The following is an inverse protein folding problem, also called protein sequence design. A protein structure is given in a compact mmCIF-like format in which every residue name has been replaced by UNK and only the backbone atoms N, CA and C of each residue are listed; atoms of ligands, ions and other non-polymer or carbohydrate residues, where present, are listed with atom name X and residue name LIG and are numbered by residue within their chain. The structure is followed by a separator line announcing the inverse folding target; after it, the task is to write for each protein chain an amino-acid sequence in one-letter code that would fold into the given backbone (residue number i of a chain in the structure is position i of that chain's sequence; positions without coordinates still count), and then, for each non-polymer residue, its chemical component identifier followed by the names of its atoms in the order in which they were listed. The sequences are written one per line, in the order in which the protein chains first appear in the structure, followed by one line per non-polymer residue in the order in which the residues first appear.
data_IF_360325867005
#
_entry.id   IF_360325867005
#
_cell.length_a   1.000
_cell.length_b   1.000
_cell.length_c   1.000
_cell.angle_alpha   90.00
_cell.angle_beta   90.00
_cell.angle_gamma   90.00
#
_symmetry.space_group_name_H-M   'P 1'
#
loop_
_entity.id
_entity.type
_entity.pdbx_description
1 polymer ?
#
# COMPACT_ATOMS: atom_id res chain seq x y z
N UNK A 1 27.41 47.31 16.79
CA UNK A 1 27.30 48.45 16.27
C UNK A 1 26.23 48.44 15.40
N UNK A 2 24.76 49.11 16.72
CA UNK A 2 24.54 50.04 16.42
C UNK A 2 23.24 49.61 15.47
N UNK A 3 21.99 49.61 16.13
CA UNK A 3 20.76 50.10 17.08
C UNK A 3 19.79 50.90 15.88
N UNK A 4 18.74 50.76 15.82
CA UNK A 4 17.14 51.81 16.77
C UNK A 4 15.98 51.56 15.36
N UNK A 5 15.60 51.27 16.07
CA UNK A 5 14.48 51.63 17.67
C UNK A 5 13.61 52.88 16.81
N UNK A 6 12.43 52.97 16.74
CA UNK A 6 11.52 54.12 17.40
C UNK A 6 9.96 53.75 16.74
N UNK A 7 8.47 53.36 17.36
CA UNK A 7 8.12 54.41 18.21
C UNK A 7 6.69 55.18 17.66
N UNK A 8 5.81 55.06 18.13
CA UNK A 8 4.96 56.26 18.39
C UNK A 8 3.77 55.72 16.89
N UNK A 9 2.40 55.67 17.64
CA UNK A 9 2.20 55.53 18.65
C UNK A 9 0.68 56.51 17.90
N UNK A 10 -0.68 56.10 18.56
CA UNK A 10 -1.65 57.33 17.88
C UNK A 10 -3.29 56.15 18.58
N UNK A 11 -3.53 56.60 19.64
CA UNK A 11 -4.97 56.48 19.71
C UNK A 11 -5.74 57.57 19.23
N UNK A 12 -6.96 56.70 19.15
CA UNK A 12 -8.26 57.36 19.65
C UNK A 12 -9.45 56.39 19.07
N UNK A 13 -10.50 56.63 20.55
CA UNK A 13 -11.89 56.00 20.00
C UNK A 13 -12.39 57.41 20.41
N UNK A 14 -13.90 57.68 20.30
CA UNK A 14 -14.98 56.77 20.96
C UNK A 14 -16.30 56.53 19.96
N UNK A 15 -17.03 56.33 20.76
CA UNK A 15 -18.58 55.95 20.94
C UNK A 15 -19.89 55.26 19.51
N UNK A 16 -20.69 54.59 19.72
CA UNK A 16 -21.72 54.36 20.23
C UNK A 16 -22.91 54.14 19.15
N UNK A 17 -23.36 53.16 19.57
CA UNK A 17 -25.04 53.00 19.46
C UNK A 17 -25.31 52.84 18.28
N UNK A 18 -25.73 51.53 17.89
CA UNK A 18 -27.35 51.14 18.23
C UNK A 18 -27.39 49.54 17.84
N UNK A 19 -27.77 48.72 18.82
CA UNK A 19 -28.87 47.38 17.80
C UNK A 19 -29.96 47.66 17.46
N UNK A 20 -30.96 46.87 16.63
CA UNK A 20 -31.10 45.25 16.97
C UNK A 20 -31.73 44.99 15.36
N UNK A 21 -31.09 43.97 15.13
CA UNK A 21 -31.95 42.93 14.66
C UNK A 21 -31.26 41.22 14.26
N UNK A 22 -32.26 40.50 15.26
CA UNK A 22 -32.24 39.34 15.27
C UNK A 22 -32.63 39.00 13.59
N UNK A 23 -31.82 38.10 12.93
CA UNK A 23 -31.94 37.15 11.89
C UNK A 23 -31.12 35.70 12.66
N UNK A 24 -31.39 35.01 12.98
CA UNK A 24 -31.20 33.65 13.21
C UNK A 24 -31.21 33.42 11.66
N UNK A 25 -29.95 33.16 11.51
CA UNK A 25 -29.57 32.04 10.38
C UNK A 25 -28.95 30.80 10.81
N UNK A 26 -30.20 29.72 11.34
CA UNK A 26 -29.78 28.35 11.15
C UNK A 26 -28.89 27.99 10.15
N UNK A 27 -27.66 27.88 10.13
CA UNK A 27 -26.83 26.96 9.70
C UNK A 27 -26.41 26.12 9.48
N UNK A 28 -27.24 24.97 8.69
CA UNK A 28 -27.39 23.78 8.92
C UNK A 28 -25.84 23.47 8.62
N UNK A 29 -24.95 22.63 9.53
CA UNK A 29 -23.96 22.12 9.21
C UNK A 29 -24.29 21.02 8.87
N UNK A 30 -24.33 20.76 7.02
CA UNK A 30 -24.48 19.52 6.59
C UNK A 30 -22.88 18.70 6.44
N UNK A 31 -22.80 18.11 7.89
CA UNK A 31 -21.57 16.97 8.13
C UNK A 31 -21.45 16.38 6.74
N UNK A 32 -20.56 16.12 5.74
CA UNK A 32 -20.58 15.10 4.83
C UNK A 32 -20.45 13.86 5.04
N UNK A 33 -20.83 12.77 5.31
CA UNK A 33 -20.67 11.78 5.86
C UNK A 33 -19.92 10.80 4.71
N UNK A 34 -18.81 11.08 4.99
CA UNK A 34 -17.85 10.31 4.54
C UNK A 34 -17.76 8.79 4.84
N UNK A 35 -18.73 8.04 3.61
CA UNK A 35 -19.06 6.70 3.98
C UNK A 35 -17.60 5.87 3.18
N UNK A 36 -16.43 5.59 4.37
CA UNK A 36 -15.41 4.48 4.07
C UNK A 36 -15.67 3.63 3.62
N UNK A 37 -15.85 3.99 2.23
CA UNK A 37 -15.76 1.88 1.74
C UNK A 37 -14.98 1.29 1.97
N UNK A 38 -15.28 -0.07 2.60
CA UNK A 38 -14.52 -0.98 3.07
C UNK A 38 -13.29 -1.26 1.91
N UNK A 39 -12.26 -1.08 2.09
CA UNK A 39 -10.91 -1.43 1.00
C UNK A 39 -11.39 -3.02 0.87
N UNK A 40 -11.91 -3.68 -0.40
CA UNK A 40 -11.76 -4.67 -0.31
C UNK A 40 -10.65 -5.59 -0.50
N UNK A 41 -9.97 -5.96 0.53
CA UNK A 41 -8.94 -7.09 0.35
C UNK A 41 -8.96 -8.17 -0.98
N UNK A 42 -8.29 -7.67 -2.17
CA UNK A 42 -8.75 -8.86 -3.37
C UNK A 42 -8.24 -10.46 -2.67
N UNK A 43 -9.63 -11.36 -3.36
CA UNK A 43 -9.51 -12.59 -2.99
C UNK A 43 -8.07 -13.09 -3.39
N UNK A 44 -7.23 -13.85 -2.32
CA UNK A 44 -5.89 -14.33 -2.94
C UNK A 44 -6.18 -15.70 -4.09
N UNK A 45 -5.48 -15.44 -5.14
CA UNK A 45 -5.61 -16.38 -6.06
C UNK A 45 -4.73 -17.60 -6.30
N UNK A 46 -5.62 -18.67 -6.05
CA UNK A 46 -4.65 -19.70 -6.15
C UNK A 46 -4.14 -20.13 -7.52
N UNK A 47 -2.64 -20.10 -7.32
CA UNK A 47 -1.77 -20.32 -8.40
C UNK A 47 -0.97 -21.70 -8.11
N UNK A 48 -0.39 -22.27 -9.13
CA UNK A 48 1.22 -23.61 -8.89
C UNK A 48 2.06 -22.83 -9.42
N UNK A 49 2.27 -21.81 -10.15
CA UNK A 49 3.27 -20.99 -9.85
C UNK A 49 3.01 -19.48 -10.12
N UNK A 50 4.56 -18.85 -9.45
CA UNK A 50 4.20 -17.31 -9.64
C UNK A 50 3.88 -16.69 -10.73
N UNK A 51 4.55 -16.80 -12.35
CA UNK A 51 3.94 -16.34 -12.93
C UNK A 51 2.53 -15.37 -13.39
N UNK A 52 1.69 -16.09 -13.46
CA UNK A 52 0.39 -15.30 -13.52
C UNK A 52 0.23 -14.32 -12.39
N UNK A 53 0.93 -14.29 -11.39
CA UNK A 53 1.21 -13.16 -10.35
C UNK A 53 2.19 -12.12 -10.81
N UNK A 54 3.05 -12.22 -11.51
CA UNK A 54 4.26 -11.46 -11.93
C UNK A 54 3.44 -10.55 -13.14
N UNK A 55 3.03 -11.87 -14.28
CA UNK A 55 2.32 -10.62 -15.53
C UNK A 55 1.09 -9.38 -14.68
N UNK A 56 0.20 -10.36 -13.54
CA UNK A 56 -0.53 -9.59 -13.48
C UNK A 56 -0.07 -8.35 -12.52
N UNK A 57 0.96 -8.37 -11.35
CA UNK A 57 1.21 -7.26 -10.95
C UNK A 57 1.84 -6.13 -11.59
N UNK A 58 2.52 -6.76 -12.77
CA UNK A 58 3.20 -5.77 -13.95
C UNK A 58 2.71 -5.15 -14.33
N UNK A 59 1.05 -5.66 -14.65
CA UNK A 59 0.05 -4.86 -15.47
C UNK A 59 -0.77 -3.86 -14.67
N UNK A 60 -1.15 -4.21 -13.22
CA UNK A 60 -2.10 -3.68 -12.82
C UNK A 60 -1.59 -3.02 -11.06
N UNK A 61 -0.36 -3.24 -11.08
CA UNK A 61 0.31 -3.26 -10.01
C UNK A 61 0.58 -3.57 -8.84
N UNK A 62 -0.30 -4.94 -8.56
CA UNK A 62 0.04 -5.55 -7.58
C UNK A 62 -0.88 -6.91 -7.92
N UNK A 63 -0.54 -8.20 -7.28
CA UNK A 63 -1.36 -9.36 -7.30
C UNK A 63 -1.15 -9.36 -5.92
N UNK A 64 -2.07 -11.22 -5.55
CA UNK A 64 -1.89 -11.64 -3.92
C UNK A 64 -2.24 -13.26 -4.15
N UNK A 65 -1.94 -13.97 -4.12
CA UNK A 65 -1.77 -15.33 -4.54
C UNK A 65 -1.56 -16.48 -3.25
N UNK A 66 -2.06 -17.77 -3.36
CA UNK A 66 -1.77 -18.72 -2.66
C UNK A 66 -0.82 -20.04 -3.76
N UNK A 67 0.11 -20.29 -3.37
CA UNK A 67 0.68 -21.51 -3.96
C UNK A 67 0.45 -22.73 -3.27
N UNK A 68 -0.52 -23.10 -4.73
CA UNK A 68 -1.38 -24.64 -4.73
C UNK A 68 -0.41 -25.88 -5.54
N UNK A 69 -0.63 -27.06 -5.18
CA UNK A 69 -0.13 -27.98 -6.46
C UNK A 69 0.81 -28.82 -5.70
N UNK A 70 1.85 -29.37 -6.75
CA UNK A 70 2.75 -29.96 -6.89
C UNK A 70 4.13 -29.46 -5.30
N UNK A 71 4.26 -28.01 -6.40
CA UNK A 71 5.21 -27.17 -5.60
C UNK A 71 5.14 -26.86 -4.20
N UNK A 72 3.59 -26.69 -3.77
CA UNK A 72 3.56 -26.08 -2.58
C UNK A 72 3.47 -27.51 -1.86
N UNK A 73 3.28 -28.52 -2.18
CA UNK A 73 3.38 -29.68 -1.02
C UNK A 73 4.59 -30.11 -0.94
N UNK A 74 5.09 -29.96 -2.25
CA UNK A 74 6.81 -30.35 -1.60
C UNK A 74 7.73 -28.96 -0.51
N UNK A 75 7.31 -28.53 -0.42
CA UNK A 75 7.41 -27.14 0.14
C UNK A 75 6.96 -27.66 1.59
N UNK A 76 5.99 -27.72 1.90
CA UNK A 76 5.40 -27.91 3.02
C UNK A 76 5.79 -29.27 3.35
N UNK A 77 5.71 -30.45 2.74
CA UNK A 77 6.60 -31.43 3.77
C UNK A 77 8.14 -31.54 3.99
N UNK A 78 8.83 -30.44 3.03
CA UNK A 78 10.72 -30.33 3.46
C UNK A 78 10.58 -29.64 4.63
N UNK A 79 9.52 -28.69 4.75
CA UNK A 79 9.76 -28.14 6.22
C UNK A 79 8.59 -27.87 7.37
N UNK A 80 8.06 -29.41 7.20
CA UNK A 80 6.80 -30.28 8.24
C UNK A 80 5.99 -29.13 8.68
N UNK A 81 4.85 -28.89 7.45
CA UNK A 81 4.26 -27.49 7.59
C UNK A 81 2.77 -28.45 6.78
N UNK A 82 1.77 -27.26 7.20
CA UNK A 82 0.58 -27.37 6.56
C UNK A 82 -0.11 -26.20 6.04
N UNK A 83 0.57 -24.93 6.56
CA UNK A 83 1.07 -23.59 6.57
C UNK A 83 0.28 -23.26 4.92
N UNK A 84 -0.56 -22.51 4.35
CA UNK A 84 -0.10 -22.11 3.11
C UNK A 84 1.08 -20.91 2.76
N UNK A 85 1.21 -21.19 1.65
CA UNK A 85 1.89 -20.23 0.97
C UNK A 85 1.85 -19.26 0.57
N UNK A 86 1.94 -18.14 1.08
CA UNK A 86 1.47 -16.82 0.42
C UNK A 86 2.13 -16.15 -0.15
N UNK A 87 1.87 -15.02 -1.72
CA UNK A 87 2.80 -14.82 -2.39
C UNK A 87 2.02 -13.17 -2.50
N UNK A 88 2.61 -12.10 -1.88
CA UNK A 88 2.66 -10.83 -2.86
C UNK A 88 3.43 -10.55 -3.50
N UNK A 89 2.89 -9.54 -4.37
CA UNK A 89 3.80 -8.95 -5.95
C UNK A 89 2.61 -8.11 -5.83
N UNK A 90 4.26 -6.72 -5.75
CA UNK A 90 3.78 -4.98 -5.56
C UNK A 90 5.03 -4.90 -6.63
N UNK A 91 4.48 -3.66 -8.19
CA UNK A 91 5.19 -3.33 -8.38
C UNK A 91 5.67 -1.85 -8.14
N UNK A 92 6.88 -1.70 -7.60
CA UNK A 92 7.83 -0.77 -6.95
C UNK A 92 7.40 0.15 -8.31
N UNK A 93 7.86 0.55 -9.55
CA UNK A 93 7.94 1.04 -10.37
C UNK A 93 7.70 0.82 -11.76
N UNK A 94 7.47 1.45 -12.91
CA UNK A 94 7.30 0.91 -14.60
C UNK A 94 8.75 1.10 -14.88
N UNK A 95 9.08 0.71 -15.72
CA UNK A 95 10.37 0.23 -16.52
C UNK A 95 9.63 1.48 -17.82
N UNK A 96 11.52 1.75 -18.01
CA UNK A 96 10.69 2.28 -19.96
C UNK A 96 10.46 1.69 -20.48
N UNK A 97 10.87 -0.04 -20.35
CA UNK A 97 10.08 -1.30 -21.54
C UNK A 97 8.55 -1.16 -21.18
N UNK A 98 7.70 -0.81 -22.17
CA UNK A 98 6.08 -1.11 -22.23
C UNK A 98 5.83 -2.06 -21.94
N UNK A 99 4.59 -2.08 -20.43
CA UNK A 99 3.97 -3.26 -20.11
C UNK A 99 5.42 -3.87 -18.96
N UNK A 100 6.25 -3.27 -18.81
CA UNK A 100 7.76 -4.21 -17.56
C UNK A 100 7.57 -2.93 -16.42
N UNK A 101 7.57 -3.61 -15.49
CA UNK A 101 7.94 -2.90 -13.89
C UNK A 101 9.03 -3.55 -13.21
N UNK A 102 9.59 -2.99 -12.47
CA UNK A 102 10.69 -3.30 -11.43
C UNK A 102 9.12 -4.04 -9.91
N UNK A 103 9.10 -5.44 -9.62
CA UNK A 103 8.28 -6.00 -9.04
C UNK A 103 9.49 -6.25 -7.73
N UNK A 104 8.27 -6.14 -6.41
CA UNK A 104 8.99 -6.95 -5.10
C UNK A 104 7.70 -7.77 -5.07
N UNK A 105 8.65 -8.95 -4.54
CA UNK A 105 8.08 -10.75 -4.73
C UNK A 105 8.01 -10.64 -2.98
N UNK A 106 7.36 -10.84 -2.23
CA UNK A 106 7.04 -11.08 -0.50
C UNK A 106 6.65 -12.54 -0.43
N UNK A 107 7.48 -14.02 -0.36
CA UNK A 107 6.73 -15.15 -0.03
C UNK A 107 6.96 -15.09 1.38
N UNK A 108 5.21 -15.57 1.81
CA UNK A 108 5.04 -15.67 3.64
C UNK A 108 5.18 -17.47 3.98
N UNK A 109 5.11 -17.84 5.04
CA UNK A 109 4.65 -19.38 5.62
C UNK A 109 4.88 -18.93 6.71
N UNK A 110 3.34 -19.22 7.50
CA UNK A 110 3.24 -18.85 9.06
C UNK A 110 3.96 -19.84 10.00
N UNK A 111 4.33 -21.19 9.85
CA UNK A 111 4.74 -22.23 10.56
C UNK A 111 5.61 -23.15 10.02
N UNK A 112 7.08 -22.78 9.94
CA UNK A 112 8.22 -23.30 9.31
C UNK A 112 9.02 -23.87 10.31
N UNK A 113 9.21 -25.42 10.22
CA UNK A 113 10.03 -26.14 11.09
C UNK A 113 11.68 -25.76 10.07
N UNK A 114 12.76 -24.92 11.01
CA UNK A 114 13.77 -25.04 10.86
C UNK A 114 14.55 -24.95 11.99
N UNK A 115 15.82 -26.03 11.88
CA UNK A 115 16.65 -25.98 13.14
C UNK A 115 15.79 -26.49 14.51
N UNK A 116 14.71 -27.33 14.07
CA UNK A 116 14.02 -27.70 15.51
C UNK A 116 12.96 -26.60 15.77
N UNK A 117 13.42 -25.68 15.24
CA UNK A 117 12.01 -24.20 15.68
C UNK A 117 10.98 -24.16 15.14
N UNK A 118 9.84 -23.69 15.75
CA UNK A 118 8.66 -23.37 14.00
C UNK A 118 8.63 -21.88 14.69
N UNK A 119 8.01 -21.23 13.29
CA UNK A 119 8.23 -19.94 13.35
C UNK A 119 7.71 -19.67 11.59
N UNK A 120 7.22 -17.91 11.68
CA UNK A 120 7.08 -17.73 10.31
C UNK A 120 8.65 -17.77 9.91
N UNK A 121 8.32 -17.61 8.46
CA UNK A 121 9.44 -17.44 7.27
C UNK A 121 8.79 -16.30 6.36
N UNK A 122 9.64 -15.12 5.57
CA UNK A 122 9.50 -14.63 5.13
C UNK A 122 10.62 -14.40 3.69
N UNK A 123 10.30 -14.45 2.82
CA UNK A 123 11.28 -14.56 1.82
C UNK A 123 10.92 -13.20 0.66
N UNK A 124 12.08 -12.20 0.27
CA UNK A 124 11.88 -10.69 -0.01
C UNK A 124 12.34 -10.76 -0.94
N UNK A 125 12.24 -10.49 -2.73
CA UNK A 125 13.38 -10.01 -3.31
C UNK A 125 12.86 -9.66 -4.61
N UNK A 126 13.60 -9.35 -5.59
CA UNK A 126 12.90 -8.23 -6.62
C UNK A 126 13.67 -8.78 -8.04
N UNK A 127 12.54 -8.31 -8.74
CA UNK A 127 12.74 -8.91 -10.23
C UNK A 127 11.90 -7.76 -11.19
N UNK A 128 12.65 -7.24 -12.64
CA UNK A 128 12.17 -6.69 -13.59
C UNK A 128 11.40 -7.87 -14.10
N UNK A 129 10.10 -7.64 -14.69
CA UNK A 129 9.04 -8.60 -15.09
C UNK A 129 8.34 -7.79 -16.34
N UNK A 130 7.62 -8.15 -17.43
CA UNK A 130 6.30 -7.64 -18.03
C UNK A 130 5.30 -8.54 -18.14
N UNK A 131 4.40 -7.75 -18.40
CA UNK A 131 3.38 -8.21 -18.39
C UNK A 131 2.87 -9.79 -19.27
N UNK A 132 3.67 -9.63 -20.47
CA UNK A 132 3.70 -10.66 -21.78
C UNK A 132 4.22 -11.75 -21.16
N UNK A 133 4.59 -11.62 -19.67
CA UNK A 133 5.15 -13.04 -19.14
C UNK A 133 6.34 -13.52 -19.54
N UNK A 134 7.85 -11.90 -19.72
CA UNK A 134 9.11 -12.53 -19.75
C UNK A 134 9.67 -11.39 -19.11
N UNK A 135 11.17 -11.87 -18.91
CA UNK A 135 12.17 -10.65 -17.92
C UNK A 135 12.30 -9.41 -18.69
N UNK A 136 12.19 -8.57 -18.10
CA UNK A 136 12.81 -7.33 -18.84
C UNK A 136 13.83 -7.31 -19.08
N UNK A 137 13.90 -7.00 -20.26
CA UNK A 137 15.83 -6.69 -21.26
C UNK A 137 16.12 -5.46 -20.11
N UNK A 138 17.88 -6.26 -19.74
CA UNK A 138 18.71 -5.72 -19.17
C UNK A 138 19.39 -4.28 -19.96
N UNK A 139 19.15 -2.95 -19.44
CA UNK A 139 19.43 -1.80 -20.02
C UNK A 139 20.85 -1.51 -19.04
#
# INVERSE_FOLDING_TARGET
MTSQQAHFGGRSRPTSVLAPSAVCVALTLILPLILALPASAAEPIAVTDIKPLLMRAAAQGAAHGVLTGAGAAYVQRRFDTTSPIEIDVRRLHVLAQAGCGRLEVTTRQREVLIDGKRGPRELVYQLSYCADGRFAEQQ
#
